data_IF_813418222896
#
_entry.id   IF_813418222896
#
_cell.length_a   1.000
_cell.length_b   1.000
_cell.length_c   1.000
_cell.angle_alpha   90.00
_cell.angle_beta   90.00
_cell.angle_gamma   90.00
#
_symmetry.space_group_name_H-M   'P 1'
#
loop_
_entity.id
_entity.type
_entity.pdbx_description
1 polymer ?
#
# COMPACT_ATOMS: atom_id res chain seq x y z
N UNK A 1 -4.95 3.20 30.21
CA UNK A 1 -5.38 2.10 29.28
C UNK A 1 -3.97 2.38 28.58
N UNK A 2 -2.70 1.71 28.72
CA UNK A 2 -1.90 1.96 27.17
C UNK A 2 -2.61 1.50 25.89
N UNK A 3 -2.52 2.41 25.09
CA UNK A 3 -2.84 2.20 23.54
C UNK A 3 -1.94 1.34 22.86
N UNK A 4 -1.89 -0.14 23.20
CA UNK A 4 -1.05 -0.96 22.17
C UNK A 4 -1.40 -1.19 20.97
N UNK A 5 -0.38 -0.93 20.46
CA UNK A 5 0.18 -0.16 18.87
C UNK A 5 -1.16 -1.25 18.22
N UNK A 6 -2.22 -1.38 17.87
CA UNK A 6 -2.92 -1.91 16.95
C UNK A 6 -3.18 -2.67 15.76
N UNK A 7 -2.09 -1.52 15.02
CA UNK A 7 -1.50 -1.57 13.78
C UNK A 7 -0.76 -3.04 13.56
N UNK A 8 0.08 -2.79 14.28
CA UNK A 8 1.35 -4.06 14.39
C UNK A 8 0.64 -5.31 14.16
N UNK A 9 -0.22 -5.12 15.73
CA UNK A 9 -1.27 -6.63 15.92
C UNK A 9 -2.42 -7.25 14.65
N UNK A 10 -2.76 -6.20 14.04
CA UNK A 10 -3.52 -6.11 13.02
C UNK A 10 -2.77 -6.44 11.30
N UNK A 11 -1.39 -6.14 11.40
CA UNK A 11 -0.76 -6.22 9.98
C UNK A 11 -0.41 -7.71 10.27
N UNK A 12 0.25 -8.09 11.72
CA UNK A 12 0.87 -9.85 12.07
C UNK A 12 -0.69 -10.55 10.82
N UNK A 13 -1.78 -10.46 11.48
CA UNK A 13 -2.83 -11.16 11.23
C UNK A 13 -3.20 -11.39 9.76
N UNK A 14 -2.76 -10.21 8.35
CA UNK A 14 -2.66 -10.12 7.47
C UNK A 14 -1.66 -11.28 6.59
N UNK A 15 -0.28 -11.50 7.28
CA UNK A 15 0.28 -12.45 7.02
C UNK A 15 -0.38 -13.43 6.94
N UNK A 16 -0.88 -14.70 6.20
CA UNK A 16 -1.49 -15.23 5.98
C UNK A 16 -1.60 -16.22 4.49
N UNK A 17 -1.01 -17.10 4.39
CA UNK A 17 -0.87 -18.29 3.29
C UNK A 17 -2.41 -18.69 2.91
N UNK A 18 -3.51 -18.30 3.43
CA UNK A 18 -4.94 -18.18 2.83
C UNK A 18 -5.18 -17.79 1.97
N UNK A 19 -5.49 -16.32 2.10
CA UNK A 19 -5.93 -15.47 0.92
C UNK A 19 -5.46 -15.18 -0.03
N UNK A 20 -3.90 -15.50 -0.30
CA UNK A 20 -2.57 -15.41 -1.55
C UNK A 20 -3.17 -13.85 -1.84
N UNK A 21 -2.48 -12.84 -0.56
CA UNK A 21 -2.39 -11.69 -0.61
C UNK A 21 -0.73 -11.68 0.05
N UNK A 22 -0.73 -11.86 1.39
CA UNK A 22 0.53 -11.61 1.96
C UNK A 22 0.64 -13.20 2.73
N UNK A 23 2.01 -14.02 1.78
CA UNK A 23 1.99 -14.93 2.81
C UNK A 23 3.23 -15.11 3.58
N UNK A 24 4.13 -14.32 3.63
CA UNK A 24 5.25 -13.98 4.47
C UNK A 24 6.10 -13.08 3.87
N UNK A 25 6.77 -12.51 5.42
CA UNK A 25 7.46 -11.68 5.00
C UNK A 25 9.13 -11.70 5.15
N UNK A 26 10.05 -11.71 4.23
CA UNK A 26 11.37 -12.20 4.63
C UNK A 26 12.27 -10.45 4.55
N UNK A 27 13.33 -10.56 5.74
CA UNK A 27 14.45 -9.36 6.21
C UNK A 27 14.89 -10.04 4.56
N UNK A 28 15.16 -8.72 3.92
CA UNK A 28 15.85 -8.30 2.97
C UNK A 28 17.27 -8.69 2.73
N UNK A 29 18.24 -9.48 2.04
CA UNK A 29 19.74 -9.16 2.15
C UNK A 29 20.01 -7.57 2.26
N UNK A 30 21.27 -6.87 3.19
CA UNK A 30 21.62 -5.88 3.34
C UNK A 30 22.40 -5.20 1.47
N UNK A 31 22.27 -4.27 1.64
CA UNK A 31 22.93 -3.76 0.49
C UNK A 31 24.49 -3.55 0.94
N UNK A 32 25.37 -3.92 0.24
CA UNK A 32 26.75 -4.05 0.97
C UNK A 32 27.50 -2.58 1.37
N UNK A 33 27.03 -1.65 0.95
CA UNK A 33 28.21 -0.39 1.44
C UNK A 33 26.73 0.54 2.24
N UNK A 34 25.01 0.33 2.42
CA UNK A 34 24.35 1.16 3.44
C UNK A 34 24.14 -0.22 4.42
N UNK A 35 24.77 0.21 5.82
CA UNK A 35 24.83 -0.26 7.08
C UNK A 35 23.64 -0.09 7.84
N UNK A 36 22.90 1.52 7.37
CA UNK A 36 21.76 2.13 7.93
C UNK A 36 20.18 1.36 6.69
N UNK A 37 20.84 1.08 5.87
CA UNK A 37 19.16 0.19 5.13
C UNK A 37 18.67 -1.19 5.72
N UNK A 38 17.71 -0.81 6.11
CA UNK A 38 16.81 -2.56 7.05
C UNK A 38 15.54 -2.20 5.58
N UNK A 39 16.17 -3.62 4.56
CA UNK A 39 14.70 -3.70 3.84
C UNK A 39 13.93 -5.05 4.16
N UNK A 40 12.68 -5.21 3.42
CA UNK A 40 12.05 -6.43 4.06
C UNK A 40 11.12 -6.20 2.97
N UNK A 41 11.02 -7.51 1.86
CA UNK A 41 10.25 -8.15 0.94
C UNK A 41 9.66 -9.29 1.44
N UNK A 42 8.00 -9.20 0.60
CA UNK A 42 7.35 -10.65 0.41
C UNK A 42 7.39 -11.41 -0.41
N UNK A 43 7.06 -12.85 0.25
CA UNK A 43 7.44 -14.25 -0.97
C UNK A 43 5.52 -13.72 -1.83
N UNK A 44 6.15 -14.03 -2.85
CA UNK A 44 5.17 -14.27 -4.25
C UNK A 44 4.23 -15.66 -3.46
N UNK A 45 2.78 -15.01 -3.86
CA UNK A 45 1.42 -14.91 -3.71
C UNK A 45 1.00 -15.69 -4.87
N UNK A 46 0.33 -16.76 -5.08
CA UNK A 46 -0.66 -17.12 -5.73
C UNK A 46 -2.01 -16.41 -6.18
N UNK A 47 -2.13 -14.88 -7.06
CA UNK A 47 -2.85 -14.12 -6.97
C UNK A 47 -4.22 -14.52 -8.22
N UNK A 48 -3.76 -15.68 -8.91
CA UNK A 48 -5.24 -16.19 -9.72
C UNK A 48 -6.43 -15.64 -9.31
N UNK A 49 -6.54 -16.33 -7.90
CA UNK A 49 -7.82 -16.05 -7.34
C UNK A 49 -8.08 -14.47 -7.11
N UNK A 50 -7.69 -13.51 -7.16
CA UNK A 50 -8.16 -12.14 -7.30
C UNK A 50 -7.79 -11.40 -8.62
N UNK A 51 -7.42 -12.06 -9.87
CA UNK A 51 -7.31 -12.07 -11.24
C UNK A 51 -6.22 -11.05 -11.77
N UNK A 52 -5.51 -11.72 -10.68
CA UNK A 52 -3.75 -11.35 -10.74
C UNK A 52 -3.25 -11.99 -12.06
N UNK A 53 -1.68 -11.42 -11.87
CA UNK A 53 -0.78 -12.50 -12.16
C UNK A 53 -0.42 -13.31 -11.75
N UNK A 54 0.09 -14.68 -11.91
CA UNK A 54 0.34 -15.63 -10.71
C UNK A 54 1.38 -15.02 -9.61
N UNK A 55 2.32 -14.92 -9.74
CA UNK A 55 3.50 -14.51 -8.75
C UNK A 55 4.07 -12.78 -9.28
N UNK A 56 3.22 -11.87 -9.82
CA UNK A 56 3.46 -10.72 -9.57
C UNK A 56 3.43 -9.77 -8.52
N UNK A 57 2.74 -10.06 -7.88
CA UNK A 57 2.83 -9.57 -6.22
C UNK A 57 3.91 -9.57 -5.42
N UNK A 58 4.82 -8.75 -5.60
CA UNK A 58 6.11 -8.28 -5.16
C UNK A 58 5.91 -7.06 -4.80
N UNK A 59 6.29 -7.05 -3.48
CA UNK A 59 6.30 -5.50 -2.28
C UNK A 59 7.62 -5.75 -1.46
N UNK A 60 7.80 -4.50 -1.65
CA UNK A 60 9.36 -4.08 -0.11
C UNK A 60 9.46 -3.25 0.14
N UNK A 61 9.26 -2.88 1.89
CA UNK A 61 9.64 -1.40 2.29
C UNK A 61 11.05 -1.30 2.62
N UNK A 62 11.86 -0.13 2.56
CA UNK A 62 13.08 0.28 2.66
C UNK A 62 13.06 1.36 4.16
N UNK A 63 13.57 1.41 5.26
CA UNK A 63 13.76 2.46 6.24
C UNK A 63 14.82 2.44 6.45
N UNK A 64 15.42 2.87 8.16
CA UNK A 64 16.58 2.84 9.30
C UNK A 64 16.09 2.40 9.69
N UNK A 65 14.47 2.03 10.55
CA UNK A 65 14.25 1.25 11.26
C UNK A 65 13.96 0.17 11.22
N UNK A 66 13.61 -0.86 11.89
CA UNK A 66 13.05 -2.02 11.59
C UNK A 66 11.23 -2.12 11.80
N UNK A 67 10.84 -1.78 12.43
CA UNK A 67 9.46 -1.48 12.68
C UNK A 67 9.40 -0.66 11.64
N UNK A 68 9.66 0.56 10.99
CA UNK A 68 8.74 0.98 9.84
C UNK A 68 9.29 0.54 8.46
N UNK A 69 10.31 -0.14 8.12
CA UNK A 69 10.45 -1.03 7.01
C UNK A 69 9.43 -2.08 7.19
N UNK A 70 8.94 -2.78 8.19
CA UNK A 70 8.58 -3.43 8.22
C UNK A 70 6.87 -3.40 7.84
N UNK A 71 6.55 -2.40 8.49
CA UNK A 71 4.83 -1.75 8.53
C UNK A 71 5.26 -0.98 7.10
N UNK A 72 6.32 -0.24 6.38
CA UNK A 72 5.75 0.01 5.31
C UNK A 72 6.14 -1.42 4.23
N UNK A 73 6.24 -2.15 4.30
CA UNK A 73 6.64 -3.64 3.75
C UNK A 73 5.06 -4.06 3.21
N UNK A 74 4.19 -3.99 4.88
CA UNK A 74 3.08 -4.19 4.83
C UNK A 74 2.22 -3.71 4.06
N UNK A 75 2.04 -2.31 3.98
CA UNK A 75 1.52 -1.08 3.54
C UNK A 75 1.60 -1.36 2.12
N UNK A 76 2.84 -1.27 1.30
CA UNK A 76 2.74 -1.08 0.12
C UNK A 76 1.93 -2.50 -0.72
N UNK A 77 2.05 -3.62 0.18
CA UNK A 77 1.90 -5.06 -0.25
C UNK A 77 0.15 -4.72 -0.41
N UNK A 78 -0.64 -3.94 0.45
CA UNK A 78 -1.85 -4.34 0.92
C UNK A 78 -2.40 -3.16 -0.23
N UNK A 79 -1.84 -1.60 -0.35
CA UNK A 79 -2.32 -0.98 -1.39
C UNK A 79 -2.53 -1.80 -2.44
N UNK A 80 -1.61 -2.58 -3.17
CA UNK A 80 -1.23 -3.04 -4.80
C UNK A 80 -2.01 -3.93 -5.04
N UNK A 81 -2.71 -4.64 -3.64
CA UNK A 81 -4.07 -5.54 -3.57
C UNK A 81 -5.04 -4.61 -3.39
N UNK A 82 -5.54 -3.51 -3.18
CA UNK A 82 -6.71 -3.20 -2.90
C UNK A 82 -7.65 -2.82 -4.09
N UNK A 83 -7.06 -2.68 -4.70
CA UNK A 83 -8.10 -2.36 -6.52
C UNK A 83 -8.90 -4.22 -6.84
N UNK A 84 -8.14 -4.80 -6.79
CA UNK A 84 -8.53 -6.81 -6.58
C UNK A 84 -9.95 -6.66 -5.83
N UNK A 85 -10.08 -6.06 -4.69
CA UNK A 85 -11.40 -5.76 -4.43
C UNK A 85 -12.85 -5.23 -4.77
N UNK A 86 -12.16 -3.98 -5.58
CA UNK A 86 -13.29 -3.43 -5.82
C UNK A 86 -13.82 -4.32 -7.23
N UNK A 87 -15.32 -4.42 -7.30
CA UNK A 87 -15.94 -4.55 -9.12
C UNK A 87 -16.14 -3.35 -9.57
N UNK A 88 -15.51 -2.97 -10.74
CA UNK A 88 -15.76 -2.14 -11.69
C UNK A 88 -17.10 -1.97 -11.88
N UNK A 89 -17.46 -2.84 -12.44
CA UNK A 89 -19.15 -2.53 -12.76
C UNK A 89 -20.32 -2.21 -11.53
N UNK A 90 -19.92 -2.34 -10.82
CA UNK A 90 -20.48 -1.74 -9.40
C UNK A 90 -20.29 -0.54 -9.41
N UNK A 91 -19.17 0.07 -9.88
CA UNK A 91 -18.40 1.38 -9.37
C UNK A 91 -19.73 2.83 -10.46
N UNK A 92 -20.04 3.91 -9.67
CA UNK A 92 -20.73 4.86 -10.10
C UNK A 92 -20.23 6.02 -10.24
N UNK A 93 -20.07 6.10 -12.20
CA UNK A 93 -19.54 7.27 -12.49
C UNK A 93 -20.04 8.49 -11.76
N UNK A 94 -19.63 9.32 -11.37
CA UNK A 94 -19.83 10.84 -10.38
C UNK A 94 -19.04 11.66 -11.33
N UNK A 95 -20.07 12.95 -11.72
CA UNK A 95 -18.77 14.50 -11.66
C UNK A 95 -18.75 14.87 -10.41
N UNK A 96 -17.94 15.92 -10.28
CA UNK A 96 -17.49 16.57 -9.22
C UNK A 96 -18.50 17.45 -8.39
N UNK A 97 -19.61 17.55 -9.28
CA UNK A 97 -20.86 18.39 -8.93
C UNK A 97 -21.98 17.97 -8.28
N UNK A 98 -21.68 16.05 -8.78
CA UNK A 98 -22.96 14.79 -8.12
C UNK A 98 -22.34 14.65 -6.94
N UNK A 99 -21.65 14.69 -6.08
CA UNK A 99 -21.02 14.57 -4.91
C UNK A 99 -21.83 14.83 -3.84
N UNK A 100 -23.12 14.22 -3.04
CA UNK A 100 -23.04 14.47 -1.84
C UNK A 100 -21.92 15.05 -0.89
N UNK A 101 -21.97 16.74 -0.35
CA UNK A 101 -21.46 17.47 0.27
C UNK A 101 -20.59 16.36 1.38
N UNK A 102 -19.86 15.64 0.94
CA UNK A 102 -18.73 14.62 2.05
C UNK A 102 -17.87 15.56 2.35
N UNK A 103 -18.64 16.18 3.73
CA UNK A 103 -17.55 16.47 5.17
C UNK A 103 -16.95 17.58 4.43
N UNK A 104 -16.69 18.84 5.47
CA UNK A 104 -15.60 19.66 5.99
C UNK A 104 -14.84 19.20 6.73
N UNK A 105 -14.04 18.83 5.45
CA UNK A 105 -12.53 18.62 6.38
C UNK A 105 -11.81 19.78 6.73
N UNK A 106 -11.99 20.23 7.84
CA UNK A 106 -11.77 21.12 8.76
C UNK A 106 -9.89 21.16 8.87
N UNK A 107 -9.38 19.84 8.24
CA UNK A 107 -7.77 20.37 8.49
C UNK A 107 -7.03 20.04 6.94
N UNK A 108 -6.28 21.29 6.41
CA UNK A 108 -5.07 21.11 5.30
C UNK A 108 -5.68 21.90 4.71
N UNK A 109 -5.52 23.21 4.29
CA UNK A 109 -5.14 23.85 3.11
C UNK A 109 -4.44 23.09 2.23
N UNK A 110 -4.86 22.98 1.00
CA UNK A 110 -3.58 22.52 -0.27
C UNK A 110 -2.82 23.70 -0.82
N UNK A 111 -1.91 23.63 -0.42
CA UNK A 111 -0.90 24.68 -0.86
C UNK A 111 -1.39 25.19 -2.45
N UNK A 112 -1.56 26.21 -3.11
CA UNK A 112 -1.53 26.70 -4.35
C UNK A 112 -0.71 25.93 -5.22
N UNK A 113 -0.82 25.25 -5.67
CA UNK A 113 -0.31 24.75 -7.45
C UNK A 113 -0.16 26.02 -8.08
N UNK A 114 0.67 26.76 -8.49
CA UNK A 114 0.67 27.34 -9.61
C UNK A 114 -0.03 26.45 -10.82
N UNK A 115 -0.62 26.65 -11.95
CA UNK A 115 -0.84 26.26 -13.06
C UNK A 115 0.54 25.69 -13.96
N UNK A 116 1.25 24.60 -14.37
CA UNK A 116 1.90 24.47 -14.80
C UNK A 116 1.69 24.33 -16.23
N UNK A 117 2.25 25.29 -17.22
CA UNK A 117 1.55 25.01 -18.21
C UNK A 117 1.95 23.52 -19.13
N UNK A 118 0.75 23.54 -20.10
CA UNK A 118 0.89 21.72 -21.02
C UNK A 118 2.02 21.71 -21.37
N UNK A 119 2.24 20.87 -20.79
CA UNK A 119 3.34 19.91 -21.36
C UNK A 119 2.57 18.68 -22.07
N UNK A 120 2.65 19.26 -23.39
CA UNK A 120 2.21 18.39 -25.14
C UNK A 120 2.91 17.10 -24.74
N UNK A 121 2.75 15.90 -24.60
CA UNK A 121 2.70 14.70 -25.49
C UNK A 121 3.86 14.62 -26.45
N UNK A 122 5.05 14.81 -26.78
CA UNK A 122 5.55 13.97 -27.98
C UNK A 122 6.42 12.42 -27.34
#
# INVERSE_FOLDING_TARGET
>A
MANINNALLKSTKIISPRLGILHSILKLPRQVYDPLSINFGVFPCDSTKLFGEKYEGRSSGCNFEIYDSFMGTIGETIERYCPAFYDTKKMVKSNVSHRPPTYKSKYFPRPEVSPVGEIGIF
#
